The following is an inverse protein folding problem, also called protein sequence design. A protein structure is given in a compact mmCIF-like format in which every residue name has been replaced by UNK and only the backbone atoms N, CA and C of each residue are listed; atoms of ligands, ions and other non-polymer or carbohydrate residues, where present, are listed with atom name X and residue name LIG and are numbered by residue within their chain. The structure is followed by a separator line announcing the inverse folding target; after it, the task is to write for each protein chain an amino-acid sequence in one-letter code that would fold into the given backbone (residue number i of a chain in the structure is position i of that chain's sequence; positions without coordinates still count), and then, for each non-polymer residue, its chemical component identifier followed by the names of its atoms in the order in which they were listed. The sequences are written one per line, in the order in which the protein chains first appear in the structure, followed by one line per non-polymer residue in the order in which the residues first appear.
data_IF_243219166705
#
_entry.id   IF_243219166705
#
_cell.length_a   1.000
_cell.length_b   1.000
_cell.length_c   1.000
_cell.angle_alpha   90.00
_cell.angle_beta   90.00
_cell.angle_gamma   90.00
#
_symmetry.space_group_name_H-M   'P 1'
#
loop_
_entity.id
_entity.type
_entity.pdbx_description
1 polymer ?
#
# COMPACT_ATOMS: atom_id res chain seq x y z
N UNK A 1 -21.16 20.03 6.95
CA UNK A 1 -20.51 20.13 5.33
C UNK A 1 -19.15 19.30 6.02
N UNK A 2 -18.71 19.34 5.25
CA UNK A 2 -17.15 18.78 5.54
C UNK A 2 -16.12 19.48 5.43
N UNK A 3 -15.22 19.97 6.51
CA UNK A 3 -13.94 20.72 5.86
C UNK A 3 -12.69 20.44 6.19
N UNK A 4 -11.89 20.44 5.24
CA UNK A 4 -10.13 19.56 5.22
C UNK A 4 -9.42 20.45 6.76
N UNK A 5 -9.89 21.48 7.62
CA UNK A 5 -9.59 21.71 8.44
C UNK A 5 -9.90 20.38 9.73
N UNK A 6 -10.73 19.80 9.19
CA UNK A 6 -11.09 18.60 10.20
C UNK A 6 -10.03 17.36 9.78
N UNK A 7 -9.27 17.14 8.44
CA UNK A 7 -8.86 16.45 8.25
C UNK A 7 -7.37 16.46 8.32
N UNK A 8 -6.60 17.73 8.37
CA UNK A 8 -4.99 18.45 8.65
C UNK A 8 -5.30 17.22 9.92
N UNK A 9 -5.51 17.30 11.36
CA UNK A 9 -5.08 16.58 11.97
C UNK A 9 -4.92 15.10 12.30
N UNK A 10 -5.25 15.02 10.74
CA UNK A 10 -5.09 13.41 11.12
C UNK A 10 -3.84 12.44 10.95
N UNK A 11 -3.33 11.68 11.19
CA UNK A 11 -1.87 10.92 11.11
C UNK A 11 -1.14 11.09 9.81
N UNK A 12 -1.73 11.19 9.39
CA UNK A 12 -1.68 10.61 7.39
C UNK A 12 0.07 10.67 7.37
N UNK A 13 0.54 10.24 6.78
CA UNK A 13 1.63 10.30 6.17
C UNK A 13 1.98 11.09 5.10
N UNK A 14 2.63 12.41 5.36
CA UNK A 14 2.56 13.15 3.74
C UNK A 14 4.13 13.65 2.79
N UNK A 15 4.51 12.54 2.83
CA UNK A 15 5.76 12.32 2.13
C UNK A 15 6.01 13.45 0.73
N UNK A 16 7.27 13.82 0.20
CA UNK A 16 7.55 14.80 -0.72
C UNK A 16 7.33 13.78 -1.97
N UNK A 17 6.36 14.55 -2.98
CA UNK A 17 5.49 14.11 -4.40
C UNK A 17 7.01 13.20 -4.58
N UNK A 18 8.23 13.52 -5.05
CA UNK A 18 9.57 12.64 -5.15
C UNK A 18 9.78 11.72 -4.32
N UNK A 19 9.43 11.81 -3.51
CA UNK A 19 9.84 10.59 -2.15
C UNK A 19 9.67 8.90 -2.99
N UNK A 20 10.58 8.02 -3.05
CA UNK A 20 10.37 6.90 -3.39
C UNK A 20 8.89 5.84 -3.16
N UNK A 21 8.82 5.88 -1.80
CA UNK A 21 7.57 5.48 -1.22
C UNK A 21 6.51 6.15 -1.87
N UNK A 22 6.60 7.01 -1.62
CA UNK A 22 5.03 7.78 -2.01
C UNK A 22 4.75 7.29 -3.85
N UNK A 23 5.59 7.35 -4.34
CA UNK A 23 5.21 7.13 -6.16
C UNK A 23 5.08 5.53 -6.03
N UNK A 24 5.84 4.62 -5.22
CA UNK A 24 5.58 3.19 -5.37
C UNK A 24 4.27 2.72 -4.68
N UNK A 25 3.51 3.89 -3.67
CA UNK A 25 2.64 3.46 -2.94
C UNK A 25 1.31 3.90 -4.09
N UNK A 26 1.30 5.10 -5.20
CA UNK A 26 0.44 5.25 -5.30
C UNK A 26 0.16 4.66 -6.47
N UNK A 27 1.83 4.22 -7.29
CA UNK A 27 1.57 3.05 -8.71
C UNK A 27 0.73 2.10 -8.22
N UNK A 28 1.03 1.03 -7.35
CA UNK A 28 0.14 0.05 -6.59
C UNK A 28 -1.20 0.07 -6.53
N UNK A 29 -1.68 0.91 -5.68
CA UNK A 29 -2.60 1.46 -5.44
C UNK A 29 -3.60 1.49 -6.80
N UNK A 30 -2.89 2.37 -7.37
CA UNK A 30 -3.61 2.65 -8.89
C UNK A 30 -3.48 1.13 -9.83
N UNK A 31 -2.65 0.06 -9.94
CA UNK A 31 -2.40 -1.09 -10.39
C UNK A 31 -3.80 -2.24 -9.82
N UNK A 32 -3.48 -1.84 -8.79
CA UNK A 32 -4.76 -2.51 -7.60
C UNK A 32 -6.18 -1.91 -8.26
N UNK A 33 -6.33 -0.84 -7.95
CA UNK A 33 -7.88 -0.02 -8.60
C UNK A 33 -8.00 -0.27 -9.67
N UNK A 34 -7.32 -0.64 -10.92
CA UNK A 34 -7.37 -0.08 -12.08
C UNK A 34 -8.16 -1.62 -12.97
N UNK A 35 -9.12 -2.21 -11.84
CA UNK A 35 -9.54 -4.01 -12.16
C UNK A 35 -9.64 -4.27 -13.80
N UNK A 36 -10.93 -2.88 -14.21
CA UNK A 36 -11.02 -3.18 -15.87
C UNK A 36 -11.28 -2.06 -16.74
N UNK A 37 -11.98 -2.28 -17.70
CA UNK A 37 -11.96 -0.50 -18.47
C UNK A 37 -13.03 0.04 -17.66
N UNK A 38 -13.47 0.22 -16.91
CA UNK A 38 -14.49 0.71 -16.21
C UNK A 38 -13.52 1.91 -15.70
N UNK A 39 -12.31 1.89 -15.47
CA UNK A 39 -11.51 2.04 -14.61
C UNK A 39 -10.48 2.99 -16.05
N UNK A 40 -10.84 3.36 -17.37
CA UNK A 40 -9.79 3.67 -18.16
C UNK A 40 -9.31 5.15 -17.73
N UNK A 41 -10.33 5.63 -17.54
CA UNK A 41 -10.28 7.30 -17.19
C UNK A 41 -9.52 7.46 -15.66
N UNK A 42 -9.23 6.61 -14.67
CA UNK A 42 -9.08 6.62 -13.65
C UNK A 42 -7.39 6.01 -13.69
N UNK A 43 -7.72 4.98 -14.18
CA UNK A 43 -5.67 4.59 -14.74
C UNK A 43 -5.02 5.13 -15.78
N UNK A 44 -5.82 6.25 -16.67
CA UNK A 44 -5.02 6.87 -17.35
C UNK A 44 -4.53 8.54 -16.59
N UNK A 45 -5.18 8.92 -15.18
CA UNK A 45 -5.58 10.03 -14.55
C UNK A 45 -3.91 9.48 -13.49
N UNK A 46 -3.97 9.03 -13.26
CA UNK A 46 -3.04 8.27 -11.88
C UNK A 46 -1.61 7.41 -12.84
N UNK A 47 -1.63 7.17 -14.43
CA UNK A 47 -0.18 6.46 -14.93
C UNK A 47 -0.44 5.06 -14.83
N UNK A 48 -1.43 4.39 -15.18
CA UNK A 48 -1.07 2.81 -15.04
C UNK A 48 -2.29 1.96 -16.17
N UNK A 49 -1.78 1.10 -16.47
CA UNK A 49 -2.30 0.30 -17.32
C UNK A 49 -3.91 -0.52 -16.27
N UNK A 50 -4.53 -0.58 -17.42
CA UNK A 50 -5.59 -1.29 -16.68
C UNK A 50 -6.01 -2.99 -16.97
N UNK A 51 -6.45 -3.45 -16.33
CA UNK A 51 -6.40 -4.76 -15.96
C UNK A 51 -4.91 -5.62 -16.03
N UNK A 52 -4.36 -5.15 -15.83
CA UNK A 52 -2.87 -5.89 -15.63
C UNK A 52 -2.44 -6.61 -14.45
N UNK A 53 -3.00 -6.88 -13.53
CA UNK A 53 -2.67 -7.10 -12.50
C UNK A 53 -3.53 -8.29 -12.27
N UNK A 54 -2.54 -9.80 -12.25
CA UNK A 54 -3.19 -11.30 -12.42
C UNK A 54 -3.22 -11.51 -10.75
N UNK A 55 -3.56 -12.61 -10.72
CA UNK A 55 -4.26 -13.47 -9.14
C UNK A 55 -3.05 -13.54 -8.57
N UNK A 56 -2.04 -14.05 -9.07
CA UNK A 56 -0.74 -14.31 -8.11
C UNK A 56 0.24 -12.79 -7.73
N UNK A 57 0.16 -12.21 -9.01
CA UNK A 57 0.82 -10.52 -8.79
C UNK A 57 -0.05 -9.75 -7.78
N UNK A 58 -1.33 -9.83 -7.61
CA UNK A 58 -2.56 -9.40 -6.72
C UNK A 58 -2.27 -9.40 -5.35
N UNK A 59 -1.28 -10.55 -4.45
CA UNK A 59 -1.10 -10.97 -3.49
C UNK A 59 0.28 -10.19 -2.95
N UNK A 60 1.02 -10.10 -3.57
CA UNK A 60 2.97 -10.09 -3.87
C UNK A 60 2.07 -8.40 -4.15
N UNK A 61 1.79 -7.65 -4.72
CA UNK A 61 1.46 -5.94 -4.45
C UNK A 61 1.06 -5.54 -3.32
N UNK A 62 -0.42 -6.15 -2.78
CA UNK A 62 -0.55 -6.07 -1.49
C UNK A 62 -0.25 -6.33 -1.02
N UNK A 63 1.16 -6.89 -0.49
CA UNK A 63 1.91 -7.38 0.33
C UNK A 63 3.22 -6.21 0.42
N UNK A 64 3.68 -5.68 -0.66
CA UNK A 64 4.13 -4.40 -1.02
C UNK A 64 4.05 -2.87 -0.80
N UNK A 65 2.42 -3.11 -0.91
CA UNK A 65 1.72 -1.75 -0.58
C UNK A 65 1.88 -1.70 0.94
N UNK A 66 1.14 -2.72 1.90
CA UNK A 66 1.33 -2.53 3.06
C UNK A 66 2.46 -2.51 3.59
N UNK A 67 3.61 -2.95 3.00
CA UNK A 67 4.70 -2.47 3.70
C UNK A 67 5.61 -1.45 3.24
N UNK A 68 5.39 -0.45 1.98
CA UNK A 68 5.31 0.73 2.03
C UNK A 68 4.56 1.73 2.48
N UNK A 69 3.59 1.53 2.79
CA UNK A 69 2.65 1.61 3.92
C UNK A 69 2.82 1.67 5.22
N UNK A 70 3.42 0.71 5.87
CA UNK A 70 3.89 0.68 6.79
C UNK A 70 5.18 2.08 7.22
N UNK A 71 6.14 1.72 6.26
CA UNK A 71 7.56 2.55 6.43
C UNK A 71 6.92 4.24 6.50
N UNK A 72 6.22 4.57 5.83
CA UNK A 72 5.66 6.10 5.92
C UNK A 72 4.94 6.43 6.96
N UNK A 73 4.12 5.60 7.57
CA UNK A 73 3.81 5.38 9.19
C UNK A 73 4.73 5.83 10.49
N UNK A 74 5.85 5.17 9.72
CA UNK A 74 7.13 4.51 10.75
C UNK A 74 7.15 3.34 11.67
N UNK A 75 6.33 2.79 11.46
CA UNK A 75 6.14 1.84 12.03
C UNK A 75 7.44 0.75 11.84
N UNK A 76 7.96 -0.24 12.90
CA UNK A 76 8.89 -1.39 12.79
C UNK A 76 8.22 -3.02 12.44
N UNK A 77 9.18 -3.32 12.30
CA UNK A 77 8.46 -4.92 12.15
C UNK A 77 8.05 -5.91 13.51
N UNK A 78 8.07 -4.71 14.29
CA UNK A 78 7.21 -5.59 15.64
C UNK A 78 6.11 -5.36 15.73
N UNK A 79 5.79 -3.82 15.11
CA UNK A 79 4.09 -3.41 15.02
C UNK A 79 3.55 -4.08 13.92
N UNK A 80 4.33 -4.24 12.76
CA UNK A 80 3.83 -5.25 11.38
C UNK A 80 3.27 -6.59 12.11
N UNK A 81 3.91 -6.86 12.86
CA UNK A 81 4.01 -8.46 13.26
C UNK A 81 2.42 -8.53 14.34
N UNK A 82 2.53 -7.12 15.12
CA UNK A 82 1.13 -7.53 15.90
C UNK A 82 -0.25 -7.29 15.72
N UNK A 83 -0.14 -6.08 14.18
CA UNK A 83 -1.14 -5.67 13.65
C UNK A 83 -1.86 -7.10 12.82
N UNK A 84 -0.67 -7.93 12.16
CA UNK A 84 -0.99 -9.18 11.65
C UNK A 84 -1.52 -9.91 12.99
N UNK A 85 -1.39 -10.25 13.64
CA UNK A 85 -1.49 -11.07 14.98
C UNK A 85 -2.93 -10.96 15.37
N UNK A 86 -2.89 -9.61 15.82
CA UNK A 86 -4.22 -8.90 15.75
C UNK A 86 -5.85 -8.68 15.46
N UNK A 87 -4.94 -8.26 13.78
CA UNK A 87 -6.72 -8.10 13.31
C UNK A 87 -6.50 -9.39 12.15
N UNK A 88 -6.58 -10.69 12.67
CA UNK A 88 -7.05 -11.71 10.95
C UNK A 88 -7.73 -12.39 11.59
N UNK A 89 -8.86 -12.23 11.67
CA UNK A 89 -10.02 -13.25 12.26
C UNK A 89 -10.65 -13.67 10.90
N UNK A 90 -10.16 -15.18 10.71
CA UNK A 90 -11.05 -16.11 9.94
C UNK A 90 -10.14 -16.07 8.87
N UNK A 91 -9.05 -15.95 8.41
CA UNK A 91 -8.08 -16.30 7.96
C UNK A 91 -6.62 -16.54 7.90
N UNK A 92 -5.72 -17.03 7.84
CA UNK A 92 -4.33 -17.75 8.12
C UNK A 92 -3.81 -16.57 7.25
N UNK A 93 -2.80 -15.78 8.24
CA UNK A 93 -2.29 -14.30 8.33
C UNK A 93 -1.10 -14.69 7.88
N UNK A 94 -0.17 -15.65 8.02
CA UNK A 94 1.41 -15.92 8.16
C UNK A 94 1.71 -15.73 6.55
N UNK A 95 1.47 -16.40 5.41
CA UNK A 95 2.20 -16.25 4.36
C UNK A 95 2.08 -14.35 3.79
N UNK A 96 0.48 -13.52 4.48
CA UNK A 96 1.27 -12.46 4.05
C UNK A 96 1.85 -11.22 4.75
N UNK A 97 1.84 -11.72 6.00
CA UNK A 97 2.86 -11.33 7.06
C UNK A 97 4.85 -11.39 6.77
N UNK A 98 4.65 -12.73 6.14
CA UNK A 98 5.89 -13.26 5.32
C UNK A 98 6.19 -12.08 4.38
N UNK A 99 5.17 -12.29 3.64
CA UNK A 99 5.40 -11.16 2.33
C UNK A 99 5.89 -9.85 2.65
N UNK A 100 4.99 -9.54 3.47
CA UNK A 100 4.75 -7.55 4.10
C UNK A 100 6.11 -7.65 5.12
N UNK A 101 7.21 -8.42 5.54
CA UNK A 101 8.02 -8.43 5.80
C UNK A 101 9.48 -8.72 4.87
N UNK A 102 9.55 -9.46 4.18
CA UNK A 102 10.09 -9.33 3.19
C UNK A 102 10.47 -8.11 2.32
N UNK A 103 9.44 -7.89 1.79
CA UNK A 103 9.29 -6.26 1.09
C UNK A 103 9.49 -4.97 1.45
N UNK A 104 9.28 -5.10 3.45
CA UNK A 104 9.34 -4.25 3.96
C UNK A 104 11.04 -3.72 4.05
N UNK A 105 12.02 -4.97 4.39
CA UNK A 105 13.27 -5.03 4.57
C UNK A 105 13.91 -4.32 3.30
N UNK A 106 13.61 -4.73 2.26
CA UNK A 106 13.54 -4.54 0.73
C UNK A 106 14.12 -3.00 0.59
N UNK A 107 12.76 -2.27 1.01
CA UNK A 107 12.05 -0.89 0.81
C UNK A 107 12.72 -0.12 1.79
N UNK A 108 12.92 -0.57 2.93
CA UNK A 108 13.41 0.32 4.36
C UNK A 108 15.16 0.70 3.45
N UNK A 109 15.57 0.67 2.48
CA UNK A 109 16.78 1.29 1.81
C UNK A 109 16.14 2.44 1.31
N UNK A 110 15.04 2.70 0.95
CA UNK A 110 14.27 3.68 0.05
C UNK A 110 13.61 4.98 1.00
N UNK A 111 13.49 4.45 1.75
CA UNK A 111 12.89 4.91 3.61
C UNK A 111 13.49 6.42 3.66
#
# INVERSE_FOLDING_TARGET
NLNFHILYPFPIPNPPVDAPLRQRVQEISGLLAAVDERWADWAAAVGVPVGSVGAEEKEDLIAELDAAVALLYGLEEPDIQIIFETFHAGWDYKPRLDGVLEHYRRLRRLA
#
